data_IF_761121698372
#
_entry.id   IF_761121698372
#
_cell.length_a   1.000
_cell.length_b   1.000
_cell.length_c   1.000
_cell.angle_alpha   90.00
_cell.angle_beta   90.00
_cell.angle_gamma   90.00
#
_symmetry.space_group_name_H-M   'P 1'
#
loop_
_entity.id
_entity.type
_entity.pdbx_description
1 polymer ?
#
# COMPACT_ATOMS: atom_id res chain seq x y z
N UNK A 1 21.83 3.15 -1.78
CA UNK A 1 21.28 2.37 -0.45
C UNK A 1 21.35 4.52 0.02
N UNK A 2 20.42 4.60 1.03
CA UNK A 2 20.06 5.96 1.85
C UNK A 2 20.64 5.73 3.20
N UNK A 3 21.71 6.90 3.43
CA UNK A 3 21.99 7.07 4.47
C UNK A 3 21.30 7.21 5.85
N UNK A 4 21.23 6.48 6.88
CA UNK A 4 20.90 6.89 8.12
C UNK A 4 20.53 8.30 8.33
N UNK A 5 19.19 8.38 8.73
CA UNK A 5 18.64 9.99 8.43
C UNK A 5 17.91 10.05 7.71
N UNK A 6 18.27 9.75 6.49
CA UNK A 6 17.26 9.74 5.18
C UNK A 6 15.94 9.60 5.26
N UNK A 7 15.83 8.61 5.88
CA UNK A 7 14.56 7.70 5.69
C UNK A 7 13.72 7.60 7.48
N UNK A 8 12.40 8.41 7.18
CA UNK A 8 11.66 7.89 8.36
C UNK A 8 10.38 6.78 8.22
N UNK A 9 10.53 6.19 9.03
CA UNK A 9 10.47 4.04 8.82
C UNK A 9 8.83 4.14 10.04
N UNK A 10 8.05 3.72 9.44
CA UNK A 10 6.93 3.05 10.13
C UNK A 10 6.75 1.55 9.45
N UNK A 11 6.54 0.67 10.42
CA UNK A 11 6.20 -0.75 10.01
C UNK A 11 4.89 -1.48 10.92
N UNK A 12 3.91 -1.86 10.21
CA UNK A 12 2.82 -2.95 10.54
C UNK A 12 2.84 -3.83 9.93
N UNK A 13 1.70 -5.02 10.64
CA UNK A 13 1.45 -6.37 9.54
C UNK A 13 0.78 -5.61 8.40
N UNK A 14 1.23 -6.38 7.48
CA UNK A 14 1.03 -6.15 5.67
C UNK A 14 0.71 -4.48 5.52
N UNK A 15 1.67 -3.97 6.15
CA UNK A 15 2.46 -2.19 5.58
C UNK A 15 0.56 -1.28 5.47
N UNK A 16 -0.04 -1.65 6.41
CA UNK A 16 -1.68 -0.94 6.00
C UNK A 16 -1.70 0.46 6.53
N UNK A 17 -2.34 1.12 6.24
CA UNK A 17 -2.55 2.62 6.31
C UNK A 17 -4.34 2.55 6.84
N UNK A 18 -4.37 2.55 7.65
CA UNK A 18 -6.27 2.59 8.56
C UNK A 18 -6.06 3.82 9.07
N UNK A 19 -7.85 4.66 8.70
CA UNK A 19 -8.05 5.56 9.19
C UNK A 19 -8.54 5.92 10.50
N UNK A 20 -8.32 4.93 11.36
CA UNK A 20 -8.48 4.37 12.85
C UNK A 20 -7.29 4.30 13.76
N UNK A 21 -6.13 3.64 12.60
CA UNK A 21 -4.40 3.19 13.17
C UNK A 21 -4.07 4.89 13.48
N UNK A 22 -4.20 5.42 14.98
CA UNK A 22 -3.77 6.05 15.59
C UNK A 22 -2.43 6.23 15.26
N UNK A 23 -1.61 4.84 15.47
CA UNK A 23 0.18 4.84 15.63
C UNK A 23 0.76 5.31 14.10
N UNK A 24 0.26 4.65 12.83
CA UNK A 24 0.18 4.69 11.22
C UNK A 24 0.13 6.71 11.50
N UNK A 25 -1.14 7.19 11.64
CA UNK A 25 -1.47 8.46 11.63
C UNK A 25 -0.44 9.19 12.39
N UNK A 26 -0.59 9.16 13.51
CA UNK A 26 0.56 10.15 14.05
C UNK A 26 2.18 10.05 13.75
N UNK A 27 2.58 9.00 12.81
CA UNK A 27 3.39 9.21 12.09
C UNK A 27 3.68 9.51 10.84
N UNK A 28 2.65 9.18 9.93
CA UNK A 28 2.85 10.35 9.16
C UNK A 28 2.31 11.71 9.13
N UNK A 29 1.30 12.33 10.02
CA UNK A 29 1.43 13.58 10.68
C UNK A 29 2.77 14.14 10.89
N UNK A 30 3.67 13.45 11.62
CA UNK A 30 4.38 13.87 12.08
C UNK A 30 5.79 14.49 11.10
N UNK A 31 6.30 13.16 9.91
CA UNK A 31 6.42 13.76 9.00
C UNK A 31 6.28 14.09 7.59
N UNK A 32 5.16 14.71 7.64
CA UNK A 32 4.70 15.56 6.76
C UNK A 32 4.89 16.68 7.20
N UNK A 33 4.07 17.42 8.71
CA UNK A 33 4.53 18.57 9.31
C UNK A 33 5.39 18.99 9.53
N UNK A 34 6.09 18.18 10.63
CA UNK A 34 7.39 18.47 11.30
C UNK A 34 8.20 18.44 10.81
N UNK A 35 8.88 17.19 10.27
CA UNK A 35 9.98 16.77 9.16
C UNK A 35 9.90 17.44 7.79
N UNK A 36 8.56 18.11 7.41
CA UNK A 36 8.50 18.40 5.78
C UNK A 36 9.28 17.25 4.99
N UNK A 37 9.06 16.20 5.05
CA UNK A 37 9.34 14.95 4.06
C UNK A 37 8.45 15.36 2.65
N UNK A 38 8.95 15.05 1.42
CA UNK A 38 8.53 15.60 0.18
C UNK A 38 7.58 14.11 -0.38
N UNK A 39 8.28 12.97 0.31
CA UNK A 39 8.44 11.93 -0.45
C UNK A 39 7.57 10.67 1.07
N UNK A 40 6.44 9.93 0.71
CA UNK A 40 6.03 9.21 1.34
C UNK A 40 5.86 8.05 0.40
N UNK A 41 6.16 6.94 0.50
CA UNK A 41 6.14 6.04 0.26
C UNK A 41 5.33 3.97 1.38
N UNK A 42 4.13 4.02 0.16
CA UNK A 42 3.87 2.73 1.05
C UNK A 42 4.68 1.35 0.09
N UNK A 43 5.43 0.82 0.63
CA UNK A 43 6.60 -0.36 0.10
C UNK A 43 5.68 -1.48 0.94
N UNK A 44 5.04 -2.20 0.03
CA UNK A 44 5.06 -3.97 -0.12
C UNK A 44 5.81 -4.56 -0.25
N UNK A 45 5.52 -6.09 -0.36
CA UNK A 45 6.55 -7.27 -0.70
C UNK A 45 5.73 -8.39 -1.46
N UNK A 46 6.62 -8.98 -2.29
CA UNK A 46 5.80 -10.33 -2.75
C UNK A 46 5.75 -11.47 -1.41
N UNK A 47 4.65 -12.28 -1.49
CA UNK A 47 5.03 -13.50 -0.65
C UNK A 47 4.55 -13.12 0.61
N UNK A 48 4.21 -12.04 0.94
CA UNK A 48 3.84 -11.53 2.57
C UNK A 48 2.95 -12.59 3.31
N UNK A 49 3.50 -12.51 4.19
CA UNK A 49 2.99 -13.73 5.43
C UNK A 49 1.14 -13.24 5.73
N UNK A 50 1.16 -11.92 5.93
CA UNK A 50 0.17 -11.30 6.37
C UNK A 50 -1.25 -11.42 5.36
N UNK A 51 -0.83 -11.29 4.08
CA UNK A 51 -1.58 -11.06 3.04
C UNK A 51 -1.72 -12.27 2.55
N UNK A 52 -0.63 -13.16 2.87
CA UNK A 52 -1.15 -15.04 2.38
C UNK A 52 -1.93 -15.42 3.40
N UNK A 53 -1.98 -14.50 4.86
CA UNK A 53 -3.18 -15.01 5.45
C UNK A 53 -4.78 -14.82 5.41
N UNK A 54 -4.90 -13.48 5.27
CA UNK A 54 -6.22 -12.97 4.68
C UNK A 54 -6.84 -13.83 3.21
N UNK A 55 -6.08 -14.28 3.18
CA UNK A 55 -6.37 -15.44 1.96
C UNK A 55 -7.10 -16.96 2.34
N UNK A 56 -6.82 -17.37 3.79
CA UNK A 56 -7.04 -18.49 4.25
C UNK A 56 -7.97 -18.56 5.09
N UNK A 57 -8.92 -19.49 5.07
CA UNK A 57 -9.94 -19.73 5.91
C UNK A 57 -9.90 -20.52 7.30
N UNK A 58 -9.13 -19.85 8.04
CA UNK A 58 -8.18 -20.52 9.59
C UNK A 58 -8.45 -19.41 10.28
N UNK A 59 -8.78 -18.86 11.49
CA UNK A 59 -8.50 -18.18 12.68
C UNK A 59 -7.52 -18.03 13.16
N UNK A 60 -7.15 -16.78 13.54
CA UNK A 60 -5.73 -16.52 13.88
C UNK A 60 -6.11 -15.60 14.61
N UNK A 61 -7.54 -15.75 15.67
CA UNK A 61 -7.53 -14.64 16.55
C UNK A 61 -7.37 -13.28 16.31
N UNK A 62 -6.44 -12.71 17.05
CA UNK A 62 -7.02 -10.95 17.29
C UNK A 62 -6.32 -10.27 15.64
N UNK A 63 -5.28 -11.07 15.20
CA UNK A 63 -4.48 -10.84 13.97
C UNK A 63 -5.61 -10.68 12.22
N UNK A 64 -6.96 -11.51 12.58
CA UNK A 64 -7.97 -11.26 11.90
C UNK A 64 -8.79 -9.95 12.17
N UNK A 65 -8.83 -9.57 13.11
CA UNK A 65 -9.80 -8.10 13.08
C UNK A 65 -8.27 -7.59 12.33
N UNK A 66 -7.03 -7.36 12.26
CA UNK A 66 -5.97 -6.66 11.73
C UNK A 66 -6.40 -6.34 10.54
N UNK A 67 -6.56 -7.99 9.85
CA UNK A 67 -6.04 -8.32 8.50
C UNK A 67 -7.84 -8.41 7.53
N UNK A 68 -8.12 -7.88 8.28
CA UNK A 68 -9.83 -7.66 7.94
C UNK A 68 -9.94 -6.89 7.02
N UNK A 69 -9.53 -5.77 6.80
CA UNK A 69 -9.23 -5.00 5.45
C UNK A 69 -8.93 -5.20 4.24
N UNK A 70 -8.05 -6.62 4.49
CA UNK A 70 -7.49 -7.41 3.15
C UNK A 70 -8.13 -8.19 2.89
N UNK A 71 -8.85 -8.93 4.08
CA UNK A 71 -9.82 -9.96 4.00
C UNK A 71 -11.20 -8.87 2.61
N UNK A 72 -11.39 -7.61 3.13
CA UNK A 72 -12.14 -7.08 2.69
C UNK A 72 -12.27 -6.90 1.07
N UNK A 73 -10.61 -6.66 0.58
CA UNK A 73 -10.10 -6.42 -0.75
C UNK A 73 -9.60 -7.78 -1.43
N UNK A 74 -9.07 -9.04 -0.60
CA UNK A 74 -9.24 -9.88 -1.74
C UNK A 74 -10.80 -10.50 -2.33
N UNK A 75 -11.86 -10.90 -1.30
CA UNK A 75 -13.29 -10.20 -1.92
C UNK A 75 -13.58 -9.26 -2.71
N UNK A 76 -13.80 -8.15 -2.46
CA UNK A 76 -13.68 -6.78 -3.73
C UNK A 76 -13.34 -7.09 -5.02
N UNK A 77 -11.68 -7.60 -5.12
CA UNK A 77 -11.12 -7.78 -6.26
C UNK A 77 -11.03 -9.46 -6.61
N UNK A 78 -11.87 -10.04 -6.09
CA UNK A 78 -11.58 -11.81 -6.38
C UNK A 78 -11.56 -12.19 -7.74
N UNK A 79 -11.97 -12.08 -8.83
CA UNK A 79 -12.13 -12.09 -10.11
C UNK A 79 -10.55 -11.79 -10.77
N UNK A 80 -10.23 -10.81 -10.52
CA UNK A 80 -8.65 -10.35 -10.68
C UNK A 80 -7.47 -11.49 -9.77
N UNK A 81 -8.04 -11.67 -9.12
CA UNK A 81 -6.76 -13.10 -7.81
C UNK A 81 -6.88 -13.87 -8.62
N UNK A 82 -7.91 -14.92 -8.62
CA UNK A 82 -8.26 -16.15 -8.87
C UNK A 82 -7.93 -16.09 -10.53
N UNK A 83 -8.21 -15.39 -11.59
CA UNK A 83 -7.30 -15.52 -12.63
C UNK A 83 -5.62 -15.83 -12.47
N UNK A 84 -5.14 -15.28 -11.83
CA UNK A 84 -3.53 -15.70 -11.44
C UNK A 84 -3.63 -17.30 -11.68
N UNK A 85 -2.37 -17.80 -12.18
CA UNK A 85 -2.82 -19.43 -12.54
C UNK A 85 -2.51 -20.26 -11.25
N UNK A 86 -1.57 -19.73 -10.26
CA UNK A 86 -1.35 -20.42 -9.23
C UNK A 86 -1.38 -19.80 -7.86
N UNK A 87 -1.86 -20.41 -6.76
CA UNK A 87 -2.03 -19.23 -5.55
C UNK A 87 -0.66 -18.51 -5.50
N UNK A 88 0.48 -18.68 -5.06
CA UNK A 88 1.74 -17.76 -5.08
C UNK A 88 1.23 -16.19 -5.78
N UNK A 89 1.05 -16.68 -7.30
CA UNK A 89 0.41 -15.52 -8.01
C UNK A 89 -0.65 -14.56 -7.57
N UNK A 90 -2.21 -15.34 -6.93
CA UNK A 90 -3.28 -15.29 -6.35
C UNK A 90 -2.60 -13.84 -5.01
N UNK A 91 -1.40 -14.51 -4.11
CA UNK A 91 -0.70 -13.41 -3.26
C UNK A 91 -0.47 -12.71 -3.98
N UNK A 92 0.66 -12.29 -4.38
CA UNK A 92 1.39 -11.70 -4.85
C UNK A 92 -0.03 -10.26 -5.85
N UNK A 93 -0.62 -10.79 -6.54
CA UNK A 93 -1.89 -9.76 -7.06
C UNK A 93 -2.65 -9.20 -5.73
N UNK A 94 -2.29 -9.73 -4.81
CA UNK A 94 -3.51 -9.20 -3.99
C UNK A 94 -2.27 -8.11 -2.84
N UNK A 95 -0.48 -8.70 -3.00
CA UNK A 95 0.15 -7.75 -2.71
C UNK A 95 0.04 -6.62 -2.97
N UNK A 96 0.17 -6.77 -4.82
CA UNK A 96 0.09 -4.78 -5.75
C UNK A 96 -1.05 -4.38 -5.22
N UNK A 97 -2.72 -5.11 -4.74
CA UNK A 97 -3.90 -4.38 -4.72
C UNK A 97 -3.91 -3.89 -3.06
N UNK A 98 -3.47 -4.95 -2.40
CA UNK A 98 -2.77 -4.12 -0.73
C UNK A 98 -2.22 -2.65 -1.00
N UNK A 99 -1.23 -2.99 -1.83
CA UNK A 99 -0.52 -1.09 -1.22
C UNK A 99 -0.64 0.01 -2.16
N UNK A 100 -1.96 -0.07 -3.28
CA UNK A 100 -2.41 0.83 -3.88
C UNK A 100 -3.55 0.97 -3.18
N UNK A 101 -4.58 0.36 -2.36
CA UNK A 101 -5.58 0.99 -1.57
C UNK A 101 -4.69 1.85 -0.74
N UNK A 102 -3.57 1.19 0.42
CA UNK A 102 -3.33 1.56 1.10
C UNK A 102 -2.80 3.09 0.67
N UNK A 103 -2.13 3.41 -0.52
CA UNK A 103 -2.06 4.47 -0.81
C UNK A 103 -2.82 5.21 -1.26
N UNK A 104 -4.36 4.79 -1.86
CA UNK A 104 -5.55 5.60 -1.34
C UNK A 104 -5.83 5.85 -0.05
N UNK A 105 -5.55 5.38 0.81
CA UNK A 105 -5.67 5.55 2.12
C UNK A 105 -4.87 6.66 2.57
N UNK A 106 -3.59 6.58 2.57
CA UNK A 106 -2.70 8.21 2.30
C UNK A 106 -2.92 9.55 2.11
N UNK A 107 -3.98 9.17 0.83
CA UNK A 107 -4.19 10.59 0.27
C UNK A 107 -5.35 10.94 0.23
N UNK A 108 -6.34 9.99 1.13
CA UNK A 108 -7.97 10.36 1.60
C UNK A 108 -7.32 10.82 2.99
N UNK A 109 -6.48 10.78 4.21
CA UNK A 109 -6.01 11.22 5.25
C UNK A 109 -6.23 12.59 5.25
N UNK A 110 -6.65 13.17 6.17
CA UNK A 110 -6.52 14.77 6.92
C UNK A 110 -5.37 15.82 6.29
N UNK A 111 -4.60 14.89 6.82
CA UNK A 111 -3.21 15.21 7.32
C UNK A 111 -2.46 15.33 5.48
N UNK A 112 -2.55 14.60 4.78
CA UNK A 112 -2.28 14.47 3.24
C UNK A 112 -2.74 15.74 2.32
N UNK A 113 -4.42 15.47 2.67
CA UNK A 113 -4.97 16.48 1.87
C UNK A 113 -4.98 18.48 2.20
N UNK A 114 -4.53 17.95 3.73
CA UNK A 114 -4.25 19.19 4.21
C UNK A 114 -2.83 20.10 3.30
N UNK A 115 -1.42 19.02 3.64
CA UNK A 115 -0.39 19.46 3.08
C UNK A 115 -0.86 20.02 1.64
N UNK A 116 -1.16 19.15 0.59
CA UNK A 116 -1.38 19.55 -0.67
C UNK A 116 -2.22 20.81 -0.96
N UNK A 117 -3.62 20.69 0.05
CA UNK A 117 -4.13 22.44 -0.11
C UNK A 117 -3.56 23.23 0.73
N UNK A 118 -2.19 23.24 1.45
CA UNK A 118 -1.87 24.54 1.41
C UNK A 118 -0.03 24.46 0.72
N UNK A 119 -0.10 23.65 -0.17
CA UNK A 119 0.84 24.15 -1.20
C UNK A 119 2.18 23.47 -0.96
N UNK A 120 2.01 22.55 -0.42
CA UNK A 120 3.15 21.50 -0.05
C UNK A 120 4.05 20.54 -1.17
N UNK A 121 5.25 20.63 -1.07
CA UNK A 121 5.76 19.65 -2.34
C UNK A 121 6.03 18.06 -1.82
N UNK A 122 4.29 17.57 -2.32
CA UNK A 122 4.34 16.02 -1.24
C UNK A 122 3.93 15.10 -2.02
N UNK A 123 5.02 13.86 -2.54
CA UNK A 123 4.51 12.83 -3.77
C UNK A 123 4.04 11.52 -2.71
N UNK A 124 2.85 10.66 -2.93
CA UNK A 124 2.93 9.49 -2.41
C UNK A 124 3.13 8.66 -3.40
N UNK A 125 4.01 7.66 -3.07
CA UNK A 125 4.25 6.33 -3.76
C UNK A 125 3.96 4.94 -3.55
N UNK A 126 3.73 3.75 -4.11
CA UNK A 126 3.31 2.50 -4.54
C UNK A 126 4.33 1.65 -4.92
N UNK A 127 5.01 1.11 -4.18
CA UNK A 127 6.28 0.12 -4.27
C UNK A 127 5.84 -1.71 -3.68
N UNK A 128 6.74 -1.94 -4.47
CA UNK A 128 6.40 -3.44 -4.01
C UNK A 128 7.96 -3.79 -4.21
N UNK A 129 8.60 -5.13 -3.31
CA UNK A 129 9.78 -5.23 -3.34
C UNK A 129 9.43 -6.82 -3.60
N UNK A 130 10.45 -7.40 -4.17
CA UNK A 130 10.79 -8.91 -4.23
C UNK A 130 11.56 -9.51 -3.33
N UNK A 131 11.33 -10.20 -2.52
CA UNK A 131 12.37 -10.98 -1.40
C UNK A 131 13.21 -11.82 -2.16
N UNK A 132 12.79 -12.65 -2.61
CA UNK A 132 13.69 -13.39 -3.90
C UNK A 132 14.65 -12.74 -4.58
N UNK A 133 14.40 -11.77 -4.84
CA UNK A 133 15.82 -11.33 -6.02
C UNK A 133 16.09 -10.00 -5.76
N UNK A 134 15.59 -8.99 -4.65
CA UNK A 134 15.83 -7.90 -4.16
C UNK A 134 15.28 -6.55 -4.50
N UNK A 135 14.70 -6.34 -6.14
CA UNK A 135 14.17 -5.93 -6.80
C UNK A 135 12.85 -4.87 -6.68
N UNK A 136 13.24 -3.60 -6.88
CA UNK A 136 12.10 -3.10 -6.39
C UNK A 136 11.36 -2.29 -7.82
N UNK A 137 10.36 -2.46 -7.84
CA UNK A 137 9.33 -2.17 -8.34
C UNK A 137 8.13 -1.34 -8.20
N UNK A 138 8.09 -0.40 -9.37
CA UNK A 138 7.33 1.37 -8.86
C UNK A 138 5.82 0.54 -9.83
N UNK A 139 4.70 0.78 -8.42
CA UNK A 139 3.31 0.10 -9.55
C UNK A 139 2.53 1.27 -10.21
N UNK A 140 3.27 2.38 -10.49
CA UNK A 140 3.24 3.22 -11.66
C UNK A 140 1.70 4.24 -10.50
N UNK A 141 1.75 4.49 -9.48
CA UNK A 141 0.63 4.97 -8.55
C UNK A 141 0.87 6.25 -7.96
N UNK A 142 1.63 7.24 -8.34
CA UNK A 142 2.77 8.13 -7.75
C UNK A 142 1.30 9.17 -7.95
N UNK A 143 1.34 9.75 -6.53
CA UNK A 143 -0.18 10.65 -6.78
C UNK A 143 0.54 11.94 -5.81
N UNK A 144 0.61 13.20 -6.60
CA UNK A 144 1.20 14.90 -6.10
C UNK A 144 0.29 15.45 -5.85
N UNK A 145 -1.25 15.59 -5.99
CA UNK A 145 -2.34 16.36 -5.75
C UNK A 145 -3.33 15.71 -5.15
N UNK A 146 -4.23 16.26 -4.86
CA UNK A 146 -5.50 15.85 -4.74
C UNK A 146 -6.68 16.00 -5.97
N UNK A 147 -6.37 16.35 -7.04
CA UNK A 147 -7.38 16.40 -7.64
C UNK A 147 -7.16 15.01 -8.58
N UNK A 148 -7.75 14.57 -8.96
CA UNK A 148 -7.93 12.91 -9.65
C UNK A 148 -7.25 12.08 -9.18
N UNK A 149 -6.66 12.35 -7.97
CA UNK A 149 -6.59 10.75 -7.41
C UNK A 149 -6.65 9.99 -7.10
N UNK A 150 -8.42 10.19 -6.80
CA UNK A 150 -9.53 9.04 -6.28
C UNK A 150 -9.46 7.93 -7.68
N UNK A 151 -10.21 8.65 -8.67
CA UNK A 151 -9.68 8.01 -10.24
C UNK A 151 -8.64 7.14 -10.78
N UNK A 152 -7.80 8.00 -10.33
CA UNK A 152 -6.39 7.08 -10.76
C UNK A 152 -6.12 6.36 -10.07
N UNK A 153 -6.14 6.28 -9.19
CA UNK A 153 -5.95 4.80 -7.67
C UNK A 153 -7.32 3.98 -8.31
N UNK A 154 -8.41 4.33 -8.32
CA UNK A 154 -9.52 3.69 -8.77
C UNK A 154 -9.30 2.37 -10.09
N UNK A 155 -8.93 3.38 -11.13
CA UNK A 155 -8.37 2.71 -12.26
C UNK A 155 -6.99 1.86 -12.10
N UNK A 156 -6.28 2.14 -11.24
CA UNK A 156 -4.77 1.50 -10.99
C UNK A 156 -5.54 0.08 -10.42
N UNK A 157 -6.31 0.18 -9.30
CA UNK A 157 -7.07 -0.91 -8.74
C UNK A 157 -7.95 -1.84 -9.86
N UNK A 158 -8.45 -1.27 -10.77
CA UNK A 158 -9.32 -2.22 -11.81
C UNK A 158 -8.23 -2.83 -12.82
N UNK A 159 -6.84 -2.70 -13.00
CA UNK A 159 -6.24 -2.45 -14.18
C UNK A 159 -5.25 -4.02 -13.39
N UNK A 160 -4.89 -4.68 -14.59
CA UNK A 160 -3.58 -5.69 -14.53
C UNK A 160 -2.55 -5.78 -13.66
N UNK A 161 -2.50 -6.58 -12.87
CA UNK A 161 -1.58 -7.34 -11.71
C UNK A 161 -0.26 -7.77 -12.43
N UNK A 162 0.56 -7.76 -11.81
CA UNK A 162 2.40 -8.48 -12.24
C UNK A 162 2.88 -8.54 -13.25
N UNK A 163 2.89 -6.93 -13.85
CA UNK A 163 2.84 -6.66 -14.99
C UNK A 163 4.60 -6.76 -14.78
N UNK A 164 5.42 -6.77 -13.97
CA UNK A 164 6.65 -6.92 -14.19
C UNK A 164 6.99 -8.15 -13.93
N UNK A 165 5.99 -9.37 -13.48
CA UNK A 165 6.44 -10.77 -13.54
C UNK A 165 5.97 -11.42 -14.54
N UNK A 166 5.29 -10.73 -16.13
CA UNK A 166 4.49 -11.43 -16.99
C UNK A 166 5.98 -11.82 -18.15
N UNK A 167 7.00 -12.06 -17.77
CA UNK A 167 7.98 -12.04 -18.18
C UNK A 167 8.34 -13.91 -18.00
#
# INVERSE_FOLDING_TARGET
GMLPGEVFVHRNVANQVMMVDFNCLAVLQYAIEALRVRHVVVCGHYGCGGVKASLKSYELGLLDNWLHSINVLSRAYEDQIVAQPHKALQVDALCEINVIEQVRNVCRSSIVKNAWRRGQDLSIHGWIYGIQDGLLHDLEVTVSEAKGSEEQLSTALAGPRLRHKAT
#
